data_IF_032152958953
#
_entry.id   IF_032152958953
#
_cell.length_a   1.000
_cell.length_b   1.000
_cell.length_c   1.000
_cell.angle_alpha   90.00
_cell.angle_beta   90.00
_cell.angle_gamma   90.00
#
_symmetry.space_group_name_H-M   'P 1'
#
loop_
_entity.id
_entity.type
_entity.pdbx_description
1 polymer ?
#
# COMPACT_ATOMS: atom_id res chain seq x y z
N UNK A 1 -23.97 11.75 10.56
CA UNK A 1 -23.72 13.09 9.84
C UNK A 1 -22.40 13.96 9.21
N UNK A 2 -22.36 14.35 8.10
CA UNK A 2 -21.01 14.65 7.82
C UNK A 2 -20.86 16.15 7.96
N UNK A 3 -19.48 16.11 8.54
CA UNK A 3 -18.87 17.36 9.39
C UNK A 3 -19.36 17.92 8.96
N UNK A 4 -19.50 19.91 9.68
CA UNK A 4 -19.35 21.10 9.12
C UNK A 4 -17.94 21.56 8.52
N UNK A 5 -17.00 20.74 8.44
CA UNK A 5 -15.38 20.63 8.15
C UNK A 5 -15.95 21.18 6.17
N UNK A 6 -16.80 20.07 5.83
CA UNK A 6 -17.04 19.86 4.50
C UNK A 6 -17.71 20.31 3.74
N UNK A 7 -18.42 21.60 4.84
CA UNK A 7 -19.25 22.69 4.09
C UNK A 7 -18.81 23.57 3.39
N UNK A 8 -17.93 24.17 3.26
CA UNK A 8 -17.03 24.95 2.24
C UNK A 8 -16.30 24.10 1.05
N UNK A 9 -15.56 23.10 1.83
CA UNK A 9 -15.08 22.34 0.41
C UNK A 9 -16.19 22.15 -0.63
N UNK A 10 -17.56 21.83 -0.38
CA UNK A 10 -19.23 20.95 -1.10
C UNK A 10 -19.26 22.86 -1.62
N UNK A 11 -19.51 23.58 -0.61
CA UNK A 11 -20.14 24.74 -1.54
C UNK A 11 -19.16 25.33 -2.45
N UNK A 12 -17.98 25.44 -2.78
CA UNK A 12 -17.14 26.29 -3.54
C UNK A 12 -17.35 25.38 -4.91
N UNK A 13 -17.36 23.98 -4.38
CA UNK A 13 -17.68 22.78 -5.47
C UNK A 13 -18.59 23.01 -6.33
N UNK A 14 -19.64 23.42 -5.19
CA UNK A 14 -21.61 23.35 -5.99
C UNK A 14 -21.79 24.49 -6.80
N UNK A 15 -21.35 25.85 -5.76
CA UNK A 15 -21.48 26.81 -6.83
C UNK A 15 -20.44 26.64 -8.26
N UNK A 16 -19.44 26.41 -8.37
CA UNK A 16 -19.15 26.84 -9.76
C UNK A 16 -19.37 25.61 -10.23
N UNK A 17 -20.15 23.90 -10.17
CA UNK A 17 -20.56 23.00 -10.99
C UNK A 17 -22.10 24.27 -11.15
N UNK A 18 -22.64 25.01 -10.67
CA UNK A 18 -23.75 25.60 -11.07
C UNK A 18 -23.49 26.60 -11.85
N UNK A 19 -22.58 27.68 -11.96
CA UNK A 19 -22.31 28.59 -12.67
C UNK A 19 -21.84 28.44 -14.18
N UNK A 20 -21.09 27.02 -14.37
CA UNK A 20 -20.92 26.09 -15.61
C UNK A 20 -21.89 25.22 -16.15
N UNK A 21 -22.69 25.19 -15.56
CA UNK A 21 -24.39 24.68 -15.81
C UNK A 21 -24.68 25.99 -16.38
N UNK A 22 -25.03 26.77 -15.85
CA UNK A 22 -25.69 27.90 -16.41
C UNK A 22 -24.89 29.19 -17.86
N UNK A 23 -23.60 28.57 -18.11
CA UNK A 23 -23.01 29.00 -19.10
C UNK A 23 -23.09 28.11 -19.93
N UNK A 24 -23.77 26.91 -20.40
CA UNK A 24 -24.54 26.30 -21.22
C UNK A 24 -23.64 24.74 -20.80
N UNK A 25 -22.37 24.36 -19.84
CA UNK A 25 -21.90 23.51 -20.04
C UNK A 25 -22.46 22.16 -19.60
N UNK A 26 -22.09 21.08 -19.87
CA UNK A 26 -23.07 19.92 -18.76
C UNK A 26 -22.09 19.43 -18.03
N UNK A 27 -22.77 19.89 -16.39
CA UNK A 27 -21.71 19.28 -15.25
C UNK A 27 -22.67 18.75 -14.33
N UNK A 28 -22.16 17.64 -13.87
CA UNK A 28 -22.20 16.42 -13.38
C UNK A 28 -21.68 16.12 -11.75
N UNK A 29 -22.68 16.15 -10.73
CA UNK A 29 -22.23 16.37 -9.65
C UNK A 29 -22.11 15.15 -8.85
N UNK A 30 -21.37 14.76 -7.56
CA UNK A 30 -20.57 13.53 -7.08
C UNK A 30 -19.84 14.11 -5.77
N UNK A 31 -19.83 12.50 -4.92
CA UNK A 31 -19.19 12.98 -3.38
C UNK A 31 -18.05 12.04 -3.49
N UNK A 32 -17.02 11.99 -2.55
CA UNK A 32 -16.37 11.06 -1.40
C UNK A 32 -15.76 11.29 -0.60
N UNK A 33 -14.67 10.13 -0.26
CA UNK A 33 -14.20 10.19 1.51
C UNK A 33 -13.32 8.97 1.63
N UNK A 34 -12.20 9.57 2.33
CA UNK A 34 -10.68 8.61 2.53
C UNK A 34 -10.48 8.14 3.86
N UNK A 35 -9.41 7.18 4.27
CA UNK A 35 -9.20 6.45 5.23
C UNK A 35 -8.13 6.87 6.61
N UNK A 36 -7.64 6.15 7.13
CA UNK A 36 -6.88 6.21 8.55
C UNK A 36 -5.79 4.87 9.04
N UNK A 37 -4.55 5.28 8.64
CA UNK A 37 -3.34 3.85 8.83
C UNK A 37 -3.04 3.87 10.24
N UNK A 38 -2.93 5.54 10.92
CA UNK A 38 -2.48 5.33 12.29
C UNK A 38 -2.99 4.49 13.63
N UNK A 39 -4.48 4.16 13.96
CA UNK A 39 -4.97 3.98 14.63
C UNK A 39 -4.71 2.06 14.91
N UNK A 40 -4.21 1.42 13.64
CA UNK A 40 -3.85 0.04 14.24
C UNK A 40 -2.59 -0.23 14.85
N UNK A 41 -1.76 0.77 14.34
CA UNK A 41 -0.27 0.47 15.17
C UNK A 41 -0.14 0.51 16.52
N UNK A 42 -1.12 1.60 17.10
CA UNK A 42 -1.12 1.73 18.56
C UNK A 42 -1.41 0.93 19.20
N UNK A 43 -2.57 -0.28 18.43
CA UNK A 43 -3.40 -1.01 19.46
C UNK A 43 -2.55 -2.23 19.63
N UNK A 44 -1.95 -2.66 18.53
CA UNK A 44 -1.46 -4.30 18.49
C UNK A 44 0.16 -4.53 19.51
N UNK A 45 0.57 -3.23 19.66
CA UNK A 45 1.81 -3.50 20.77
C UNK A 45 0.91 -3.30 22.07
N UNK A 46 0.07 -2.81 22.43
CA UNK A 46 -0.63 -3.07 23.57
C UNK A 46 -1.31 -4.32 24.06
N UNK A 47 -1.45 -4.91 22.83
CA UNK A 47 -2.09 -6.65 23.18
C UNK A 47 -1.07 -7.42 23.81
N UNK A 48 -0.12 -7.63 22.60
CA UNK A 48 0.62 -8.74 22.40
C UNK A 48 1.29 -8.50 24.28
N UNK A 49 1.73 -7.75 24.62
CA UNK A 49 2.73 -7.91 26.26
C UNK A 49 3.78 -8.31 25.71
N UNK A 50 4.87 -7.86 24.72
CA UNK A 50 6.10 -8.40 24.19
C UNK A 50 6.91 -6.87 24.47
N UNK A 51 7.78 -7.19 25.38
CA UNK A 51 9.46 -6.08 25.50
C UNK A 51 9.81 -6.16 25.09
N UNK A 52 10.73 -6.14 24.12
CA UNK A 52 11.74 -5.63 23.43
C UNK A 52 12.38 -7.45 23.07
N UNK A 53 13.67 -7.16 22.21
CA UNK A 53 14.74 -7.95 21.03
C UNK A 53 15.23 -9.59 21.96
N UNK A 54 15.09 -9.90 23.28
CA UNK A 54 15.78 -10.41 23.62
C UNK A 54 15.37 -11.68 23.70
N UNK A 55 14.28 -12.20 23.83
CA UNK A 55 13.36 -13.42 23.52
C UNK A 55 14.01 -14.27 22.13
N UNK A 56 13.61 -13.22 20.96
CA UNK A 56 14.47 -13.96 19.75
C UNK A 56 15.66 -14.21 19.80
N UNK A 57 16.58 -13.95 20.46
CA UNK A 57 18.15 -14.36 20.73
C UNK A 57 18.09 -15.63 21.56
N UNK A 58 17.43 -15.85 21.64
CA UNK A 58 17.27 -17.42 22.76
C UNK A 58 17.21 -18.73 21.79
N UNK A 59 16.97 -18.44 20.99
CA UNK A 59 16.79 -19.89 19.83
C UNK A 59 17.94 -20.18 18.84
N UNK A 60 19.01 -19.33 19.10
CA UNK A 60 19.77 -19.48 17.71
C UNK A 60 21.38 -20.70 17.71
N UNK A 61 21.78 -21.34 16.32
CA UNK A 61 22.39 -22.04 16.57
C UNK A 61 23.77 -21.04 16.26
N UNK A 62 23.88 -20.13 15.74
CA UNK A 62 25.01 -19.17 15.21
C UNK A 62 24.14 -17.46 14.63
N UNK A 63 25.22 -16.22 15.22
CA UNK A 63 24.70 -15.27 14.93
C UNK A 63 25.58 -14.66 13.39
N UNK A 64 24.36 -14.07 12.66
CA UNK A 64 25.52 -13.39 11.54
C UNK A 64 25.01 -12.28 11.07
N UNK A 65 25.72 -11.30 10.78
CA UNK A 65 25.23 -10.07 10.32
C UNK A 65 24.29 -9.83 9.34
N UNK A 66 22.93 -9.31 8.77
CA UNK A 66 22.75 -9.10 7.86
C UNK A 66 23.06 -8.93 6.35
N UNK A 67 24.19 -7.59 6.87
CA UNK A 67 25.27 -7.55 5.86
C UNK A 67 26.14 -8.36 4.93
N UNK A 68 26.66 -9.72 5.55
CA UNK A 68 26.84 -10.70 5.33
C UNK A 68 25.99 -11.68 4.14
N UNK A 69 24.75 -11.15 4.32
CA UNK A 69 24.01 -11.63 2.82
C UNK A 69 23.44 -11.02 1.99
N UNK A 70 23.88 -9.60 2.03
CA UNK A 70 23.90 -8.78 0.76
C UNK A 70 24.43 -9.02 -0.42
N UNK A 71 24.07 -9.42 -1.51
CA UNK A 71 24.14 -9.98 -2.84
C UNK A 71 24.40 -10.95 -2.93
N UNK A 72 24.02 -12.06 -2.33
CA UNK A 72 23.69 -13.44 -1.95
C UNK A 72 23.13 -13.93 -2.97
N UNK A 73 23.17 -15.14 -3.55
CA UNK A 73 22.30 -15.63 -4.51
C UNK A 73 21.24 -16.88 -3.77
N UNK A 74 19.74 -17.04 -3.99
CA UNK A 74 19.13 -17.92 -3.43
C UNK A 74 18.08 -18.42 -4.94
N UNK A 75 17.47 -19.67 -4.08
CA UNK A 75 16.48 -19.80 -5.48
C UNK A 75 14.88 -19.70 -4.46
N UNK A 76 15.06 -19.30 -5.77
CA UNK A 76 13.15 -19.08 -5.22
C UNK A 76 12.24 -20.39 -5.00
N UNK A 77 11.18 -20.39 -3.86
CA UNK A 77 10.68 -21.71 -3.99
C UNK A 77 9.60 -21.88 -4.98
N UNK A 78 9.29 -20.77 -5.73
CA UNK A 78 8.47 -20.71 -7.14
C UNK A 78 9.29 -20.44 -7.96
N UNK A 79 9.39 -21.44 -8.86
CA UNK A 79 9.66 -21.11 -10.24
C UNK A 79 9.06 -20.71 -11.57
N UNK A 80 7.37 -20.68 -11.03
CA UNK A 80 6.61 -19.76 -12.12
C UNK A 80 7.26 -18.91 -12.95
N UNK A 81 7.05 -17.30 -12.40
CA UNK A 81 8.15 -16.62 -12.92
C UNK A 81 9.71 -16.49 -13.30
N UNK A 82 10.63 -16.50 -13.50
CA UNK A 82 12.06 -15.94 -13.47
C UNK A 82 12.41 -14.62 -13.87
N UNK A 83 12.45 -13.45 -13.18
CA UNK A 83 12.66 -12.11 -13.49
C UNK A 83 14.04 -12.24 -14.17
N UNK A 84 13.84 -11.29 -15.11
CA UNK A 84 15.93 -10.85 -15.44
C UNK A 84 17.09 -10.68 -14.76
N UNK A 85 16.30 -9.73 -13.31
CA UNK A 85 16.87 -9.21 -12.44
C UNK A 85 16.38 -9.24 -11.22
N UNK A 86 16.89 -10.32 -10.40
CA UNK A 86 15.86 -11.05 -8.84
C UNK A 86 16.80 -12.03 -8.52
N UNK A 87 16.07 -12.80 -7.38
CA UNK A 87 16.74 -14.03 -6.86
C UNK A 87 17.87 -13.28 -5.85
N UNK A 88 18.32 -12.32 -5.60
CA UNK A 88 19.41 -12.01 -4.40
C UNK A 88 18.58 -11.41 -3.69
N UNK A 89 19.95 -11.25 -2.49
CA UNK A 89 19.29 -10.51 -0.98
C UNK A 89 20.26 -8.97 -1.34
N UNK A 90 19.27 -8.04 -0.71
CA UNK A 90 19.14 -6.75 -0.97
C UNK A 90 18.73 -5.84 0.03
N UNK A 91 19.63 -4.77 0.72
CA UNK A 91 19.47 -4.01 2.17
C UNK A 91 18.30 -2.97 1.80
N UNK A 92 17.25 -3.11 2.91
CA UNK A 92 16.54 -2.44 2.94
C UNK A 92 16.01 -1.83 4.45
N UNK A 93 16.00 -0.67 4.65
CA UNK A 93 15.52 -0.01 6.03
C UNK A 93 14.89 -0.08 6.53
N UNK A 94 13.51 -0.42 5.96
CA UNK A 94 12.12 -1.11 6.63
C UNK A 94 12.52 -2.82 7.41
N UNK A 95 13.77 -2.90 7.41
CA UNK A 95 13.85 -4.20 7.53
C UNK A 95 13.98 -4.39 9.69
N UNK A 96 12.95 -4.98 10.24
CA UNK A 96 13.15 -5.29 11.74
C UNK A 96 13.75 -6.22 11.94
N UNK A 97 14.28 -6.49 13.05
CA UNK A 97 14.69 -7.33 14.26
C UNK A 97 13.89 -7.84 14.61
N UNK A 98 12.53 -7.05 15.34
CA UNK A 98 11.91 -7.11 16.20
C UNK A 98 10.73 -7.89 15.40
N UNK A 99 10.25 -7.85 14.03
CA UNK A 99 9.48 -8.90 13.60
C UNK A 99 10.21 -10.11 12.58
N UNK A 100 9.44 -11.33 12.27
CA UNK A 100 9.87 -12.50 11.28
C UNK A 100 11.20 -12.84 11.68
N UNK A 101 11.92 -13.04 10.97
CA UNK A 101 13.61 -13.85 10.97
C UNK A 101 14.29 -12.64 10.63
N UNK A 102 14.30 -11.40 10.83
CA UNK A 102 15.21 -10.55 9.86
C UNK A 102 15.41 -10.69 8.08
N UNK A 103 14.87 -11.48 7.60
CA UNK A 103 14.84 -11.72 6.25
C UNK A 103 13.30 -11.11 5.87
N UNK A 104 13.19 -10.53 4.61
CA UNK A 104 11.77 -10.04 4.03
C UNK A 104 11.89 -10.54 2.96
N UNK A 105 10.48 -11.15 2.57
CA UNK A 105 10.65 -11.30 0.83
C UNK A 105 9.90 -10.21 0.17
N UNK A 106 10.18 -9.56 -0.50
CA UNK A 106 10.28 -8.59 -1.39
C UNK A 106 9.25 -9.66 -2.65
N UNK A 107 8.09 -8.61 -2.78
CA UNK A 107 7.35 -8.69 -4.00
C UNK A 107 6.66 -7.20 -4.77
N UNK A 108 7.69 -6.64 -5.53
CA UNK A 108 7.69 -5.14 -5.74
C UNK A 108 6.20 -4.20 -6.69
N UNK A 109 5.71 -5.79 -6.97
CA UNK A 109 3.96 -5.24 -7.45
C UNK A 109 2.59 -5.43 -6.34
N UNK A 110 3.24 -5.63 -5.63
CA UNK A 110 2.27 -5.54 -4.25
C UNK A 110 2.79 -5.35 -3.06
N UNK A 111 3.76 -4.12 -2.80
CA UNK A 111 4.22 -3.63 -1.77
C UNK A 111 4.78 -2.47 -2.05
N UNK A 112 4.64 -1.09 -1.43
CA UNK A 112 4.94 0.16 -1.38
C UNK A 112 6.51 0.29 -1.21
N UNK A 113 6.96 -0.18 -0.33
CA UNK A 113 8.43 -0.32 0.41
C UNK A 113 9.51 -1.25 -0.64
N UNK A 114 8.64 -2.58 -0.66
CA UNK A 114 9.07 -3.70 -1.90
C UNK A 114 9.55 -3.11 -3.28
N UNK A 115 8.51 -1.99 -3.31
CA UNK A 115 8.00 -1.24 -4.65
C UNK A 115 9.72 -0.29 -4.76
N UNK A 116 9.70 0.63 -3.55
CA UNK A 116 10.99 1.54 -3.42
C UNK A 116 12.07 0.74 -3.60
N UNK A 117 12.55 -0.23 -2.22
CA UNK A 117 13.75 -1.42 -2.52
C UNK A 117 13.96 -2.07 -3.66
N UNK A 118 13.26 -2.56 -4.19
CA UNK A 118 13.70 -3.67 -5.26
C UNK A 118 13.70 -2.38 -6.74
N UNK A 119 13.36 -1.02 -6.57
CA UNK A 119 13.11 0.15 -7.92
C UNK A 119 14.81 0.47 -7.82
N UNK A 120 15.05 0.81 -6.57
CA UNK A 120 16.62 1.08 -6.02
C UNK A 120 17.63 0.26 -6.49
N UNK A 121 17.74 -0.72 -6.16
CA UNK A 121 18.48 -2.39 -6.54
C UNK A 121 18.11 -3.11 -7.77
N UNK A 122 17.31 -2.09 -8.82
CA UNK A 122 16.86 -2.51 -10.12
C UNK A 122 16.84 -3.79 -10.51
N UNK A 123 15.62 -4.69 -9.26
CA UNK A 123 15.03 -5.91 -9.08
C UNK A 123 13.68 -5.30 -10.43
N UNK A 124 13.57 -6.62 -11.27
CA UNK A 124 12.55 -6.55 -12.18
C UNK A 124 11.08 -6.88 -11.15
N UNK A 125 10.12 -6.01 -12.25
CA UNK A 125 8.99 -5.81 -11.64
C UNK A 125 7.70 -7.22 -12.27
N UNK A 126 7.42 -7.79 -11.04
CA UNK A 126 6.91 -8.83 -11.76
C UNK A 126 5.20 -8.84 -10.97
N UNK A 127 4.38 -9.14 -11.79
CA UNK A 127 3.19 -8.92 -11.49
C UNK A 127 2.20 -10.30 -12.19
N UNK A 128 2.05 -11.16 -11.41
CA UNK A 128 1.57 -12.41 -11.11
C UNK A 128 -0.80 -12.46 -11.36
N UNK A 129 -1.08 -11.46 -10.52
CA UNK A 129 -1.90 -11.16 -10.40
C UNK A 129 -3.20 -10.01 -11.39
N UNK A 130 -3.89 -10.52 -11.89
CA UNK A 130 -4.87 -9.42 -12.58
C UNK A 130 -5.58 -8.69 -11.97
N UNK A 131 -6.45 -7.42 -12.55
CA UNK A 131 -7.09 -6.79 -12.68
C UNK A 131 -8.08 -7.18 -11.17
N UNK A 132 -8.63 -8.42 -11.21
CA UNK A 132 -9.71 -9.16 -10.73
C UNK A 132 -9.27 -9.62 -9.58
N UNK A 133 -8.12 -9.82 -9.34
CA UNK A 133 -7.10 -10.16 -7.58
C UNK A 133 -7.19 -11.90 -7.86
N UNK A 134 -7.10 -12.15 -9.25
CA UNK A 134 -6.77 -13.69 -9.59
C UNK A 134 -5.20 -13.64 -9.97
N UNK A 135 -4.80 -15.06 -9.81
CA UNK A 135 -3.41 -15.35 -10.38
C UNK A 135 -3.66 -15.46 -12.09
N UNK A 136 -2.45 -14.99 -12.82
CA UNK A 136 -2.59 -14.77 -14.45
C UNK A 136 -1.69 -16.35 -14.89
N UNK A 137 -2.13 -16.84 -16.46
CA UNK A 137 -1.78 -18.12 -16.23
C UNK A 137 0.03 -18.76 -16.52
N UNK A 138 0.63 -17.76 -16.04
CA UNK A 138 1.85 -18.10 -15.49
C UNK A 138 1.79 -18.78 -14.45
N UNK A 139 0.83 -18.83 -13.39
CA UNK A 139 1.14 -19.41 -12.15
C UNK A 139 -0.08 -20.72 -12.41
N UNK A 140 0.75 -21.87 -12.88
CA UNK A 140 -0.42 -22.94 -13.85
C UNK A 140 -1.39 -23.38 -12.59
N UNK A 141 -0.82 -24.20 -11.37
CA UNK A 141 -1.90 -24.41 -10.05
C UNK A 141 -2.63 -23.46 -9.49
N UNK A 142 -2.54 -22.08 -9.93
CA UNK A 142 -3.53 -21.53 -8.98
C UNK A 142 -4.48 -20.55 -10.26
N UNK A 143 -4.01 -20.83 -11.34
CA UNK A 143 -5.10 -19.68 -12.64
C UNK A 143 -6.48 -19.79 -12.51
N UNK A 144 -6.72 -18.33 -12.54
CA UNK A 144 -7.70 -17.65 -12.29
C UNK A 144 -8.49 -17.88 -10.54
N UNK A 145 -7.85 -18.11 -10.06
CA UNK A 145 -8.26 -18.64 -8.65
C UNK A 145 -7.76 -16.59 -8.25
N UNK A 146 -8.72 -16.90 -7.02
CA UNK A 146 -8.48 -15.49 -6.35
C UNK A 146 -7.35 -15.69 -5.24
N UNK A 147 -6.55 -14.66 -5.06
CA UNK A 147 -5.02 -14.92 -4.45
C UNK A 147 -5.26 -15.37 -2.94
N UNK A 148 -6.58 -14.75 -2.12
CA UNK A 148 -6.93 -15.25 -0.78
C UNK A 148 -7.19 -16.58 -0.46
N UNK A 149 -8.28 -16.97 -1.42
CA UNK A 149 -8.61 -18.60 -1.63
C UNK A 149 -7.40 -19.45 -1.93
N UNK A 150 -6.14 -19.31 -1.89
CA UNK A 150 -5.40 -20.04 -2.56
C UNK A 150 -4.15 -20.43 -1.13
N UNK A 151 -4.40 -19.65 0.15
CA UNK A 151 -3.39 -19.70 1.12
C UNK A 151 -2.64 -20.98 1.64
N UNK A 152 -4.15 -21.87 1.75
CA UNK A 152 -3.75 -23.06 2.43
C UNK A 152 -3.03 -24.13 1.28
N UNK A 153 -3.55 -24.37 -0.13
CA UNK A 153 -2.64 -25.10 -0.90
C UNK A 153 -1.34 -24.72 -1.31
N UNK A 154 -1.42 -23.12 -1.15
CA UNK A 154 0.39 -22.63 -1.20
C UNK A 154 1.58 -23.39 -0.50
N UNK A 155 0.37 -23.43 1.17
CA UNK A 155 1.21 -23.82 2.28
C UNK A 155 1.52 -25.02 2.10
N UNK A 156 0.65 -26.14 1.32
CA UNK A 156 0.16 -27.64 1.45
C UNK A 156 1.94 -27.91 0.55
N UNK A 157 1.51 -27.04 -0.44
CA UNK A 157 3.12 -27.21 -1.70
C UNK A 157 4.03 -26.83 -1.43
N UNK A 158 4.32 -26.00 -0.15
CA UNK A 158 5.58 -25.97 0.02
C UNK A 158 6.20 -26.91 1.75
N UNK A 159 5.24 -27.70 1.96
CA UNK A 159 5.59 -28.39 2.90
C UNK A 159 5.54 -30.06 2.11
N UNK A 160 5.32 -30.25 1.06
CA UNK A 160 5.19 -31.30 0.12
C UNK A 160 6.65 -31.34 -0.95
N UNK A 161 7.14 -29.80 -0.92
CA UNK A 161 8.54 -30.00 -1.56
C UNK A 161 9.56 -29.99 0.06
N UNK A 162 8.98 -29.55 1.50
CA UNK A 162 10.08 -29.80 2.37
C UNK A 162 11.06 -27.94 2.53
N UNK A 163 9.93 -27.17 1.80
CA UNK A 163 10.43 -25.96 1.76
C UNK A 163 9.89 -25.23 3.09
N UNK A 164 8.93 -25.77 3.73
CA UNK A 164 8.22 -25.14 4.49
C UNK A 164 8.87 -25.41 6.14
N UNK A 165 9.19 -24.75 7.07
CA UNK A 165 9.91 -24.54 8.16
C UNK A 165 9.26 -24.57 9.47
N UNK A 166 8.20 -23.20 9.13
CA UNK A 166 7.00 -23.09 10.31
C UNK A 166 6.20 -22.77 10.13
N UNK A 167 5.19 -22.66 10.80
CA UNK A 167 3.58 -22.51 10.55
C UNK A 167 2.77 -22.40 11.81
N UNK A 168 2.27 -21.38 11.68
CA UNK A 168 1.38 -20.77 12.61
C UNK A 168 0.18 -19.97 12.38
N UNK A 169 -1.16 -19.55 13.33
CA UNK A 169 -2.32 -18.86 12.54
C UNK A 169 -1.94 -17.86 13.24
N UNK A 170 -1.90 -16.75 12.03
CA UNK A 170 -1.45 -15.19 12.95
C UNK A 170 -2.78 -14.21 12.88
N UNK A 171 -3.25 -13.59 14.26
CA UNK A 171 -4.65 -12.72 14.00
C UNK A 171 -4.08 -11.00 13.83
N UNK A 172 -4.11 -10.66 13.00
CA UNK A 172 -3.80 -9.36 12.82
C UNK A 172 -5.20 -8.53 11.90
N UNK A 173 -5.06 -7.04 12.22
CA UNK A 173 -5.74 -6.10 11.35
C UNK A 173 -5.14 -6.28 9.47
N UNK A 174 -6.70 -6.63 9.44
CA UNK A 174 -6.51 -6.62 7.27
C UNK A 174 -7.11 -5.62 6.78
N UNK A 175 -6.64 -4.92 5.35
CA UNK A 175 -7.86 -3.79 4.99
C UNK A 175 -8.28 -4.71 4.28
N UNK A 176 -9.66 -3.76 4.73
CA UNK A 176 -11.13 -4.55 3.79
C UNK A 176 -11.72 -3.06 3.35
N UNK A 177 -12.37 -3.40 1.84
CA UNK A 177 -13.22 -2.89 1.20
C UNK A 177 -14.13 -2.09 1.88
N UNK A 178 -14.08 -0.94 2.23
CA UNK A 178 -15.44 -0.41 3.43
C UNK A 178 -17.00 -0.18 3.03
N UNK A 179 -16.90 -0.58 1.59
CA UNK A 179 -18.47 -0.68 0.47
C UNK A 179 -18.10 -2.22 0.78
N UNK A 180 -18.22 -2.97 0.57
CA UNK A 180 -17.97 -4.45 -0.04
C UNK A 180 -17.84 -5.48 0.92
N UNK A 181 -16.97 -4.93 1.82
CA UNK A 181 -16.16 -6.20 3.01
C UNK A 181 -14.76 -6.93 2.44
N UNK A 182 -14.69 -6.42 0.89
CA UNK A 182 -13.82 -7.66 0.14
C UNK A 182 -12.33 -7.10 0.88
N UNK A 183 -11.69 -8.55 0.82
CA UNK A 183 -10.05 -8.11 1.38
C UNK A 183 -9.30 -7.35 0.34
N UNK A 184 -8.62 -6.45 0.66
CA UNK A 184 -7.77 -5.44 0.10
C UNK A 184 -6.60 -5.77 -0.41
N UNK A 185 -5.98 -6.04 -1.83
CA UNK A 185 -4.84 -6.21 -2.30
C UNK A 185 -4.07 -4.98 -2.89
N UNK A 186 -2.63 -4.82 -2.57
CA UNK A 186 -1.57 -3.97 -2.76
C UNK A 186 -1.65 -4.11 -4.25
N UNK A 187 -1.76 -3.36 -5.13
CA UNK A 187 -1.55 -3.80 -6.90
C UNK A 187 -1.14 -2.23 -7.27
N UNK A 188 0.34 -2.93 -7.94
CA UNK A 188 1.02 -1.90 -8.76
C UNK A 188 0.11 -1.64 -10.22
N UNK A 189 -0.31 0.24 -10.45
CA UNK A 189 -0.88 0.17 -11.50
C UNK A 189 -0.84 1.49 -11.77
N UNK A 190 -0.86 1.94 -13.31
CA UNK A 190 -0.57 3.80 -13.59
C UNK A 190 -1.77 4.28 -12.80
N UNK A 191 -1.70 5.09 -12.63
CA UNK A 191 -2.19 6.06 -11.60
C UNK A 191 -1.96 7.54 -11.95
N UNK A 192 -2.77 8.60 -11.79
CA UNK A 192 -2.35 10.14 -11.59
C UNK A 192 -2.38 10.26 -10.23
N UNK A 193 -1.38 11.04 -10.15
CA UNK A 193 -1.63 11.65 -8.50
C UNK A 193 -0.68 12.79 -8.77
N UNK A 194 -1.22 13.52 -7.23
CA UNK A 194 -0.96 15.11 -7.35
C UNK A 194 0.10 15.09 -6.45
N UNK A 195 1.26 15.78 -6.93
CA UNK A 195 2.62 16.30 -5.50
C UNK A 195 2.11 16.64 -4.84
N UNK A 196 1.38 16.14 -3.63
CA UNK A 196 0.87 16.82 -2.54
C UNK A 196 2.17 17.19 -1.40
N UNK A 197 3.40 16.06 -1.64
CA UNK A 197 4.02 16.71 -0.97
C UNK A 197 5.24 17.56 -1.00
N UNK A 198 5.26 18.23 -2.12
CA UNK A 198 5.47 19.48 -2.79
C UNK A 198 5.22 20.89 -2.05
N UNK A 199 3.71 20.22 -1.57
CA UNK A 199 3.43 21.53 -0.62
C UNK A 199 3.36 21.30 0.87
N UNK A 200 3.95 20.40 1.42
CA UNK A 200 3.46 20.07 2.41
C UNK A 200 3.52 21.10 3.98
N UNK A 201 4.73 21.49 3.21
CA UNK A 201 5.29 22.60 4.77
C UNK A 201 4.34 23.94 4.64
N UNK A 202 3.91 24.22 3.53
CA UNK A 202 2.60 25.39 3.33
C UNK A 202 1.30 24.58 4.06
N UNK A 203 0.88 23.27 4.10
CA UNK A 203 -0.04 22.96 4.47
C UNK A 203 -0.18 22.79 5.83
N UNK A 204 1.10 22.72 6.48
CA UNK A 204 1.46 22.48 8.12
C UNK A 204 1.44 24.03 8.59
N UNK A 205 1.78 25.13 7.68
CA UNK A 205 2.11 26.26 8.18
C UNK A 205 0.80 26.91 8.17
N UNK A 206 -0.39 26.54 6.95
CA UNK A 206 -1.75 26.90 7.43
C UNK A 206 -2.35 26.24 7.93
N UNK A 207 -2.62 24.60 8.17
CA UNK A 207 -2.79 24.21 9.76
C UNK A 207 -2.88 25.17 10.93
N UNK A 208 -1.64 25.75 11.15
CA UNK A 208 -1.55 26.63 12.37
C UNK A 208 -2.33 27.54 12.42
N UNK A 209 -3.20 28.00 11.47
CA UNK A 209 -2.95 29.23 11.42
C UNK A 209 -5.46 29.10 11.38
N UNK A 210 -5.66 28.41 11.82
CA UNK A 210 -6.54 27.42 11.33
C UNK A 210 -7.25 27.64 12.79
N UNK A 211 -7.77 28.09 13.76
CA UNK A 211 -9.06 27.82 14.87
C UNK A 211 -9.51 26.11 14.75
N UNK A 212 -8.91 24.83 15.65
CA UNK A 212 -9.67 23.96 15.53
C UNK A 212 -10.62 23.77 17.03
N UNK A 213 -11.40 23.32 16.97
CA UNK A 213 -12.50 22.69 17.90
C UNK A 213 -12.50 21.06 18.12
N UNK A 214 -12.14 20.35 18.79
CA UNK A 214 -11.30 20.46 20.24
C UNK A 214 -9.87 20.95 19.69
N UNK A 215 -8.98 22.28 20.43
CA UNK A 215 -7.68 22.35 19.83
C UNK A 215 -6.32 21.52 19.97
N UNK A 216 -6.66 20.44 20.67
CA UNK A 216 -5.56 19.06 20.38
C UNK A 216 -5.74 18.69 18.71
N UNK A 217 -6.61 18.95 17.89
CA UNK A 217 -6.53 18.06 16.47
C UNK A 217 -5.26 18.80 15.56
N UNK A 218 -5.16 20.07 15.85
CA UNK A 218 -4.42 20.99 14.98
C UNK A 218 -2.81 20.36 15.24
N UNK A 219 -2.52 19.99 16.32
CA UNK A 219 -1.28 19.18 16.35
C UNK A 219 -1.46 17.60 16.90
N UNK A 220 -2.67 17.29 17.57
CA UNK A 220 -2.26 16.07 16.92
C UNK A 220 -2.84 15.21 15.62
N UNK A 221 -4.25 14.59 15.12
CA UNK A 221 -4.18 13.87 14.59
C UNK A 221 -4.49 14.44 13.37
N UNK A 222 -4.86 15.52 13.25
CA UNK A 222 -4.67 16.52 11.45
C UNK A 222 -2.98 16.77 11.29
N UNK A 223 -2.37 17.34 11.98
CA UNK A 223 -0.64 18.03 12.81
C UNK A 223 -0.16 16.64 11.96
N UNK A 224 -0.41 15.33 13.11
CA UNK A 224 0.38 14.23 12.49
C UNK A 224 -0.19 13.92 11.32
N UNK A 225 -1.27 13.83 10.77
CA UNK A 225 -1.18 13.48 9.41
C UNK A 225 -0.71 13.77 8.28
N UNK A 226 -0.87 15.85 8.28
CA UNK A 226 0.36 16.34 7.32
C UNK A 226 1.65 16.17 7.41
N UNK A 227 2.26 15.63 8.71
CA UNK A 227 3.68 15.02 9.20
C UNK A 227 4.18 13.80 8.13
N UNK A 228 3.09 12.47 8.05
CA UNK A 228 3.51 11.58 7.40
C UNK A 228 2.44 11.96 5.63
N UNK A 229 2.46 13.00 4.94
CA UNK A 229 1.73 13.30 3.77
C UNK A 229 2.32 12.90 2.73
N UNK A 230 1.31 11.91 2.47
CA UNK A 230 2.16 10.94 0.79
C UNK A 230 1.51 11.95 -0.08
N UNK A 231 1.92 11.39 -1.71
CA UNK A 231 1.20 11.86 -2.58
C UNK A 231 -0.38 11.13 -3.16
N UNK A 232 -0.62 12.26 -3.51
CA UNK A 232 -2.34 11.79 -3.08
C UNK A 232 -2.62 11.08 -5.08
N UNK A 233 -3.10 9.99 -4.42
CA UNK A 233 -3.99 9.02 -5.84
C UNK A 233 -4.98 9.68 -6.19
N UNK A 234 -5.14 10.53 -7.01
CA UNK A 234 -6.69 10.90 -7.90
C UNK A 234 -7.28 9.94 -9.03
N UNK A 235 -6.13 9.04 -9.39
CA UNK A 235 -7.26 8.30 -10.63
C UNK A 235 -7.92 7.51 -9.61
N UNK A 236 -9.18 6.65 -10.47
CA UNK A 236 -9.85 5.94 -10.40
C UNK A 236 -10.66 5.07 -11.74
N UNK A 237 -9.90 3.56 -11.45
CA UNK A 237 -11.06 3.40 -12.76
C UNK A 237 -12.61 2.60 -12.20
N UNK A 238 -12.87 3.39 -12.57
CA UNK A 238 -13.93 3.97 -12.43
C UNK A 238 -14.98 4.19 -13.42
N UNK A 239 -16.33 3.68 -13.99
CA UNK A 239 -17.35 4.42 -14.70
C UNK A 239 -17.87 5.65 -14.41
N UNK A 240 -18.12 5.82 -12.91
CA UNK A 240 -18.75 6.88 -12.03
C UNK A 240 -17.96 7.75 -10.99
N UNK A 241 -17.21 8.87 -11.78
CA UNK A 241 -17.01 9.99 -11.07
C UNK A 241 -16.68 11.26 -11.89
N UNK A 242 -15.41 12.24 -11.52
CA UNK A 242 -15.26 13.61 -12.05
C UNK A 242 -14.28 12.63 -13.27
N UNK A 243 -14.10 12.82 -14.37
CA UNK A 243 -12.94 12.43 -15.02
C UNK A 243 -11.64 13.56 -15.04
N UNK A 244 -10.24 12.91 -15.41
CA UNK A 244 -9.66 14.14 -15.58
C UNK A 244 -9.32 14.15 -16.84
N UNK A 245 -8.94 15.58 -16.84
CA UNK A 245 -9.25 16.23 -18.09
C UNK A 245 -7.32 16.28 -18.66
N UNK A 246 -7.11 14.85 -19.19
CA UNK A 246 -5.81 14.47 -19.78
C UNK A 246 -6.53 13.86 -21.41
N UNK A 247 -5.52 14.57 -22.23
CA UNK A 247 -5.89 13.64 -23.63
C UNK A 247 -4.60 13.25 -23.98
N UNK A 248 -4.29 12.39 -24.59
CA UNK A 248 -3.24 11.08 -25.09
C UNK A 248 -2.98 11.80 -26.26
N UNK A 249 -2.20 11.52 -27.28
CA UNK A 249 -2.19 11.69 -28.86
C UNK A 249 -1.69 10.36 -28.98
N UNK A 250 -2.53 9.61 -29.83
CA UNK A 250 -2.17 8.43 -30.32
C UNK A 250 -0.83 7.97 -31.13
N UNK A 251 -0.61 9.22 -32.04
CA UNK A 251 0.43 9.58 -32.48
C UNK A 251 1.87 9.94 -32.22
N UNK A 252 1.96 10.09 -31.05
CA UNK A 252 3.31 10.70 -30.60
C UNK A 252 3.26 9.61 -29.39
N UNK A 253 4.24 9.17 -29.57
CA UNK A 253 4.73 7.79 -28.69
C UNK A 253 6.00 8.44 -27.74
N UNK A 254 5.53 9.39 -26.35
CA UNK A 254 6.17 9.69 -25.21
C UNK A 254 5.92 8.35 -24.63
#
# INVERSE_FOLDING_TARGET
MPHIGHVLGRVIKDFICRYKTMIGYKVIRKAGWDTHGLPVELGVEKQLGISGKQEIEKYGVKEYKGVEFVGARYEAPFSFVTPEHGHFVIEADFVSDTSGTGIVHIAPAHGEDDYRAARRNGISMVQVVNKSGCYTDEVVPFTGRFVKDCGVDIVKNLSQRNLLFHKEKYEHSYPFCWRCHSPLLYYAMESWFIKTTAIKDQLIANNKTVKWYPDHLRDGRFGKFLEVLVDWNISRNRYWGTPLNVWVCSQCQT
#
